data_IF_781213317059
#
_entry.id   IF_781213317059
#
_cell.length_a   1.000
_cell.length_b   1.000
_cell.length_c   1.000
_cell.angle_alpha   90.00
_cell.angle_beta   90.00
_cell.angle_gamma   90.00
#
_symmetry.space_group_name_H-M   'P 1'
#
loop_
_entity.id
_entity.type
_entity.pdbx_description
1 polymer ?
#
# COMPACT_ATOMS: atom_id res chain seq x y z
N UNK A 1 23.63 -7.60 8.34
CA UNK A 1 23.20 -7.05 8.10
C UNK A 1 22.59 -7.42 7.34
N UNK A 2 21.73 -8.53 6.38
CA UNK A 2 21.10 -9.32 5.38
C UNK A 2 19.63 -9.74 6.13
N UNK A 3 19.92 -9.73 7.29
CA UNK A 3 18.54 -10.75 8.24
C UNK A 3 17.36 -10.37 8.19
N UNK A 4 17.29 -8.54 7.95
CA UNK A 4 15.62 -8.09 7.74
C UNK A 4 15.51 -7.91 6.53
N UNK A 5 16.70 -8.26 5.14
CA UNK A 5 16.10 -8.31 3.94
C UNK A 5 15.99 -9.82 3.40
N UNK A 6 16.39 -10.65 4.35
CA UNK A 6 15.98 -11.86 3.92
C UNK A 6 14.69 -12.31 4.64
N UNK A 7 14.76 -11.50 5.85
CA UNK A 7 13.02 -12.27 6.91
C UNK A 7 11.97 -11.26 5.32
N UNK A 8 11.99 -9.76 5.27
CA UNK A 8 11.33 -9.29 4.43
C UNK A 8 10.78 -10.34 3.08
N UNK A 9 11.91 -10.89 2.63
CA UNK A 9 11.74 -11.51 1.08
C UNK A 9 10.64 -12.71 1.71
N UNK A 10 11.23 -13.54 2.83
CA UNK A 10 10.61 -14.51 3.00
C UNK A 10 8.52 -14.04 3.76
N UNK A 11 8.82 -13.06 3.96
CA UNK A 11 7.04 -12.04 4.16
C UNK A 11 6.53 -11.92 2.81
N UNK A 12 6.94 -11.58 2.09
CA UNK A 12 6.87 -11.56 0.78
C UNK A 12 5.94 -12.45 0.33
N UNK A 13 7.01 -13.33 -0.34
CA UNK A 13 7.10 -14.53 -0.18
C UNK A 13 5.41 -15.71 0.17
N UNK A 14 5.31 -15.45 1.35
CA UNK A 14 4.49 -15.94 2.42
C UNK A 14 3.19 -14.70 2.25
N UNK A 15 2.77 -13.55 1.71
CA UNK A 15 1.86 -12.62 1.44
C UNK A 15 1.31 -13.36 0.25
N UNK A 16 2.09 -13.31 -0.81
CA UNK A 16 2.10 -14.06 -2.31
C UNK A 16 1.59 -15.14 -1.98
N UNK A 17 1.35 -16.46 -1.53
CA UNK A 17 1.35 -17.76 -1.21
C UNK A 17 -0.12 -17.31 -0.28
N UNK A 18 -0.25 -16.67 0.49
CA UNK A 18 -1.40 -16.74 1.66
C UNK A 18 -2.50 -16.19 0.53
N UNK A 19 -2.25 -15.01 -0.33
CA UNK A 19 -3.49 -14.48 -1.36
C UNK A 19 -3.51 -15.64 -2.28
N UNK A 20 -2.77 -16.36 -2.97
CA UNK A 20 -3.26 -17.31 -3.85
C UNK A 20 -3.98 -18.47 -3.23
N UNK A 21 -3.81 -18.80 -1.89
CA UNK A 21 -4.79 -19.85 -1.28
C UNK A 21 -6.24 -19.18 -0.87
N UNK A 22 -5.96 -17.70 -0.28
CA UNK A 22 -7.79 -17.06 0.38
C UNK A 22 -8.29 -16.56 -0.61
N UNK A 23 -7.70 -16.41 -2.28
CA UNK A 23 -8.62 -15.64 -2.84
C UNK A 23 -9.56 -16.81 -3.35
N UNK A 24 -9.21 -18.25 -3.28
CA UNK A 24 -10.20 -19.51 -4.34
C UNK A 24 -10.96 -19.65 -2.71
N UNK A 25 -11.17 -18.45 -1.41
CA UNK A 25 -11.93 -19.14 -0.67
C UNK A 25 -13.01 -18.56 -0.78
N UNK A 26 -14.05 -19.04 -0.20
CA UNK A 26 -15.45 -18.77 -0.07
C UNK A 26 -15.31 -16.70 -0.01
N UNK A 27 -16.50 -16.06 -0.81
CA UNK A 27 -16.08 -14.24 -0.65
C UNK A 27 -16.50 -13.98 1.23
N UNK A 28 -17.31 -14.61 1.70
CA UNK A 28 -17.32 -14.34 3.04
C UNK A 28 -16.05 -14.93 4.16
N UNK A 29 -15.56 -15.66 3.61
CA UNK A 29 -14.16 -16.08 4.51
C UNK A 29 -13.07 -14.56 4.14
N UNK A 30 -13.05 -14.44 2.74
CA UNK A 30 -12.06 -12.87 2.22
C UNK A 30 -12.10 -12.39 3.04
N UNK A 31 -14.22 -11.53 2.93
CA UNK A 31 -13.96 -10.33 4.05
C UNK A 31 -13.81 -10.60 5.52
N UNK A 32 -14.30 -11.65 5.82
CA UNK A 32 -13.88 -11.78 7.50
C UNK A 32 -12.35 -12.11 8.03
N UNK A 33 -11.38 -12.22 7.08
CA UNK A 33 -10.02 -12.06 7.25
C UNK A 33 -9.41 -10.51 6.56
N UNK A 34 -10.24 -10.01 5.87
CA UNK A 34 -9.85 -8.50 5.44
C UNK A 34 -10.62 -7.71 6.68
N UNK A 35 -11.81 -7.90 7.09
CA UNK A 35 -12.37 -7.14 8.73
C UNK A 35 -11.41 -7.32 9.75
N UNK A 36 -11.22 -8.76 9.98
CA UNK A 36 -9.92 -8.91 11.45
C UNK A 36 -8.82 -8.03 10.91
N UNK A 37 -8.33 -8.13 9.55
CA UNK A 37 -6.82 -7.18 9.36
C UNK A 37 -6.92 -5.87 9.68
N UNK A 38 -8.31 -5.28 9.29
CA UNK A 38 -8.25 -3.71 9.29
C UNK A 38 -9.01 -2.93 10.55
N UNK A 39 -9.38 -4.22 11.61
CA UNK A 39 -9.47 -3.97 12.66
C UNK A 39 -8.34 -3.95 13.58
N UNK A 40 -7.38 -4.88 13.23
CA UNK A 40 -6.09 -5.09 13.75
C UNK A 40 -4.94 -3.95 13.39
N UNK A 41 -5.46 -3.32 12.42
CA UNK A 41 -4.14 -2.53 11.73
C UNK A 41 -4.75 -1.30 12.63
N UNK A 42 -5.97 -0.53 12.77
CA UNK A 42 -6.52 0.27 13.33
C UNK A 42 -6.29 0.07 14.90
N UNK A 43 -6.15 -1.08 15.71
CA UNK A 43 -6.22 -0.58 16.72
C UNK A 43 -4.98 -0.90 17.47
N UNK A 44 -3.75 -1.32 16.93
CA UNK A 44 -2.45 -1.36 16.81
C UNK A 44 -1.79 -0.35 16.32
N UNK A 45 -1.84 0.60 14.83
CA UNK A 45 -1.83 2.03 15.18
C UNK A 45 -2.29 2.85 15.78
N UNK A 46 -3.64 2.75 16.05
CA UNK A 46 -4.58 3.87 17.17
C UNK A 46 -3.96 3.65 18.38
N UNK A 47 -3.36 2.64 18.90
CA UNK A 47 -2.49 2.66 20.26
C UNK A 47 -1.51 3.08 20.46
N UNK A 48 -0.57 2.83 19.21
CA UNK A 48 0.89 3.60 18.60
C UNK A 48 0.57 5.41 18.66
N UNK A 49 -0.32 5.46 17.92
CA UNK A 49 -1.25 7.33 17.82
C UNK A 49 -1.28 7.50 19.21
N UNK A 50 -1.83 6.62 20.23
CA UNK A 50 -2.22 7.09 21.61
C UNK A 50 -1.15 7.55 22.61
N UNK A 51 -0.27 6.62 22.62
CA UNK A 51 1.39 6.51 22.95
C UNK A 51 1.95 7.90 22.65
N UNK A 52 2.31 7.81 21.47
CA UNK A 52 2.72 8.94 20.84
C UNK A 52 1.62 10.16 19.61
N UNK A 53 1.27 10.94 20.83
CA UNK A 53 0.42 11.92 20.21
C UNK A 53 0.66 13.24 19.52
N UNK A 54 2.04 13.39 19.82
CA UNK A 54 2.97 14.04 18.65
C UNK A 54 3.41 13.57 16.98
N UNK A 55 3.38 12.22 16.63
CA UNK A 55 3.40 11.94 15.41
C UNK A 55 2.18 11.85 14.87
N UNK A 56 1.67 12.64 14.47
CA UNK A 56 0.89 12.95 13.97
C UNK A 56 1.12 12.63 12.49
N UNK A 57 -0.25 11.34 11.58
CA UNK A 57 -0.05 10.90 10.53
C UNK A 57 -0.09 11.62 9.43
N UNK A 58 0.82 12.04 8.57
CA UNK A 58 1.27 12.54 7.30
C UNK A 58 1.79 11.74 6.22
N UNK A 59 2.58 10.55 6.78
CA UNK A 59 2.83 9.67 6.00
C UNK A 59 2.16 9.00 4.62
N UNK A 60 1.90 8.66 3.72
CA UNK A 60 1.08 7.68 2.61
C UNK A 60 0.58 6.97 3.37
N UNK A 61 1.52 6.44 3.86
CA UNK A 61 1.79 5.09 4.58
C UNK A 61 0.78 4.67 5.94
N UNK A 62 0.88 5.80 6.89
CA UNK A 62 0.31 5.59 7.64
C UNK A 62 -0.75 6.44 7.55
N UNK A 63 -1.17 6.95 6.85
CA UNK A 63 -2.94 7.56 6.34
C UNK A 63 -3.60 5.93 6.23
N UNK A 64 -2.76 5.38 5.43
CA UNK A 64 -3.51 4.43 4.53
C UNK A 64 -3.64 3.19 5.44
N UNK A 65 -2.75 3.02 6.93
CA UNK A 65 -3.53 2.37 7.80
C UNK A 65 -4.73 2.42 8.36
N UNK A 66 -5.04 3.64 8.47
CA UNK A 66 -6.27 3.81 8.87
C UNK A 66 -7.29 4.43 7.85
N UNK A 67 -7.33 4.82 6.65
CA UNK A 67 -7.64 5.09 5.75
C UNK A 67 -8.81 3.69 5.23
N UNK A 68 -7.94 2.90 4.56
CA UNK A 68 -8.29 1.93 3.93
C UNK A 68 -8.61 0.90 4.63
N UNK A 69 -8.19 1.02 6.29
CA UNK A 69 -8.86 0.08 6.65
C UNK A 69 -10.19 0.09 7.03
N UNK A 70 -11.03 1.23 7.40
CA UNK A 70 -11.87 2.03 7.70
C UNK A 70 -12.92 1.48 6.72
N UNK A 71 -12.62 1.98 5.37
CA UNK A 71 -13.18 1.55 4.22
C UNK A 71 -13.42 0.15 4.08
N UNK A 72 -12.57 -0.23 4.13
CA UNK A 72 -12.89 -1.85 4.34
C UNK A 72 -14.14 -2.59 5.19
N UNK A 73 -13.64 -1.94 6.06
CA UNK A 73 -14.74 -2.33 7.50
C UNK A 73 -16.33 -1.97 7.31
N UNK A 74 -16.45 -0.33 6.93
CA UNK A 74 -17.44 -0.06 5.72
C UNK A 74 -17.79 -0.49 4.70
N UNK A 75 -16.88 -1.28 3.95
CA UNK A 75 -17.22 -1.77 2.73
C UNK A 75 -17.56 -0.66 1.45
N UNK A 76 -17.00 0.37 1.69
CA UNK A 76 -17.56 1.57 0.79
C UNK A 76 -17.38 1.58 -0.69
N UNK A 77 -17.62 0.71 -1.44
CA UNK A 77 -17.39 0.23 -2.78
C UNK A 77 -16.88 1.20 -3.81
N UNK A 78 -17.44 2.49 -4.11
CA UNK A 78 -17.19 3.59 -4.64
C UNK A 78 -15.40 3.79 -4.42
N UNK A 79 -15.20 4.43 -3.09
CA UNK A 79 -13.91 4.80 -3.00
C UNK A 79 -13.23 2.92 -2.36
N UNK A 80 -13.45 1.99 -2.51
CA UNK A 80 -12.26 0.67 -2.37
C UNK A 80 -11.17 0.99 -3.05
N UNK A 81 -11.54 0.91 -4.72
CA UNK A 81 -10.52 1.07 -5.16
C UNK A 81 -9.13 2.19 -4.87
N UNK A 82 -9.25 3.56 -4.27
CA UNK A 82 -8.03 4.04 -3.74
C UNK A 82 -7.80 3.04 -2.43
N UNK A 83 -8.43 2.67 -1.67
CA UNK A 83 -8.15 1.81 -0.58
C UNK A 83 -7.10 0.87 -1.04
N UNK A 84 -7.10 -0.17 -1.76
CA UNK A 84 -6.99 -1.11 -3.01
C UNK A 84 -5.66 -0.55 -2.99
N UNK A 85 -5.53 0.81 -3.92
CA UNK A 85 -4.44 1.31 -4.89
C UNK A 85 -3.24 1.19 -3.56
N UNK A 86 -3.91 2.54 -2.21
CA UNK A 86 -2.89 2.66 -1.66
C UNK A 86 -2.48 1.85 -0.78
N UNK A 87 -3.36 0.81 -0.74
CA UNK A 87 -2.61 -0.29 0.30
C UNK A 87 -1.62 -1.20 -0.45
N UNK A 88 -2.02 -1.35 -1.85
CA UNK A 88 -0.75 -1.76 -2.52
C UNK A 88 0.35 -1.24 -2.90
N UNK A 89 0.13 0.15 -3.24
CA UNK A 89 1.45 0.75 -2.95
C UNK A 89 2.48 1.29 -1.68
N UNK A 90 1.51 1.26 -0.78
CA UNK A 90 2.48 1.23 0.90
C UNK A 90 3.40 0.18 1.11
N UNK A 91 2.61 -1.53 0.51
CA UNK A 91 2.74 -2.67 0.91
C UNK A 91 4.23 -2.70 -0.17
N UNK A 92 4.01 -2.34 -1.64
CA UNK A 92 5.15 -2.53 -2.24
C UNK A 92 6.23 -1.91 -2.11
N UNK A 93 6.17 -0.72 -1.86
CA UNK A 93 7.01 0.67 -1.65
C UNK A 93 7.42 0.36 -0.58
N UNK A 94 7.66 -0.29 0.23
CA UNK A 94 7.75 -0.17 1.88
C UNK A 94 8.90 -2.25 1.58
N UNK A 95 8.00 -2.91 1.06
CA UNK A 95 9.02 -3.45 1.24
C UNK A 95 10.19 -4.05 0.14
N UNK A 96 10.14 -3.24 -0.81
CA UNK A 96 11.15 -2.84 -1.91
C UNK A 96 12.14 -2.49 -1.47
N UNK A 97 11.82 -1.27 -0.37
CA UNK A 97 12.64 -0.40 0.53
C UNK A 97 13.74 -1.28 1.36
N UNK A 98 12.94 -2.31 2.43
CA UNK A 98 13.67 -3.15 2.60
C UNK A 98 14.25 -4.25 2.92
N UNK A 99 14.12 -4.86 0.99
CA UNK A 99 14.59 -5.81 0.31
C UNK A 99 16.33 -4.72 -0.35
N UNK A 100 15.92 -3.72 -0.18
CA UNK A 100 17.09 -2.89 -1.31
C UNK A 100 18.31 -2.38 -0.43
N UNK A 101 17.37 -1.70 0.79
CA UNK A 101 18.32 -0.67 2.21
C UNK A 101 18.05 -1.41 3.63
N UNK A 102 17.13 -2.43 3.32
CA UNK A 102 17.03 -2.79 4.93
C UNK A 102 17.96 -3.03 6.29
N UNK A 103 18.60 -3.69 6.04
CA UNK A 103 19.93 -3.17 6.70
C UNK A 103 20.36 -1.82 7.19
N UNK A 104 20.80 -1.13 6.69
CA UNK A 104 21.24 0.09 6.73
C UNK A 104 19.81 1.30 6.91
N UNK A 105 18.97 0.82 6.04
CA UNK A 105 17.72 2.39 6.55
C UNK A 105 17.12 1.73 8.12
N UNK A 106 17.06 0.33 8.68
CA UNK A 106 16.24 0.05 10.24
C UNK A 106 17.61 -0.35 11.27
N UNK A 107 18.59 0.00 10.94
CA UNK A 107 19.34 -0.22 12.10
C UNK A 107 18.80 0.86 13.28
N UNK A 108 18.22 2.27 12.86
CA UNK A 108 17.99 3.64 13.90
C UNK A 108 16.93 2.98 14.24
N UNK A 109 16.13 2.35 13.81
CA UNK A 109 14.86 2.41 14.68
C UNK A 109 14.85 0.59 15.49
N UNK A 110 13.87 1.06 16.49
CA UNK A 110 13.88 0.19 17.63
C UNK A 110 13.14 -1.16 17.11
N UNK A 111 13.20 -2.42 16.90
CA UNK A 111 13.44 -3.46 16.82
C UNK A 111 11.26 -3.29 16.43
N UNK A 112 10.79 -3.12 17.89
CA UNK A 112 9.45 -3.27 17.73
C UNK A 112 8.76 -2.06 16.33
N UNK A 113 9.53 -1.23 16.51
CA UNK A 113 8.55 -0.16 15.56
C UNK A 113 8.80 -0.66 13.81
N UNK A 114 10.06 -1.59 13.72
CA UNK A 114 10.64 -2.58 12.28
C UNK A 114 9.50 -3.83 12.28
N UNK A 115 8.75 -4.02 13.25
CA UNK A 115 8.23 -5.13 13.18
C UNK A 115 6.70 -4.89 12.93
N UNK A 116 6.40 -3.79 13.88
CA UNK A 116 4.62 -3.07 13.61
C UNK A 116 4.93 -2.96 11.91
N UNK A 117 6.04 -1.40 11.90
CA UNK A 117 5.46 -1.75 10.54
C UNK A 117 5.61 -2.66 9.18
N UNK A 118 6.52 -4.06 9.51
CA UNK A 118 6.54 -4.94 8.40
C UNK A 118 5.18 -5.80 8.63
N UNK A 119 4.70 -5.70 9.62
CA UNK A 119 3.15 -6.12 10.18
C UNK A 119 1.99 -5.00 9.41
N UNK A 120 2.46 -3.77 9.49
CA UNK A 120 1.64 -2.83 8.77
C UNK A 120 0.98 -3.21 7.45
N UNK A 121 2.32 -2.91 6.96
CA UNK A 121 2.77 -2.86 5.55
C UNK A 121 2.71 -4.08 4.83
N UNK A 122 2.33 -5.34 5.24
CA UNK A 122 2.49 -6.20 4.58
C UNK A 122 0.78 -6.87 4.81
N UNK A 123 0.55 -6.55 6.01
CA UNK A 123 -1.28 -6.32 6.54
C UNK A 123 -1.86 -5.99 5.00
N UNK A 124 -1.61 -4.52 4.98
CA UNK A 124 -2.36 -3.79 3.71
C UNK A 124 -2.16 -4.42 2.23
N UNK A 125 -0.79 -4.67 1.99
CA UNK A 125 -0.11 -5.81 0.41
C UNK A 125 -1.23 -6.76 0.55
N UNK A 126 -1.25 -7.57 1.67
CA UNK A 126 -2.16 -9.25 1.30
C UNK A 126 -3.55 -8.05 1.12
N UNK A 127 -4.23 -7.53 1.89
CA UNK A 127 -5.81 -7.50 1.91
C UNK A 127 -5.78 -6.14 0.40
N UNK A 128 -4.43 -5.49 -0.33
CA UNK A 128 -4.97 -5.10 -1.31
C UNK A 128 -4.87 -6.27 -2.57
N UNK A 129 -3.39 -7.11 -2.54
CA UNK A 129 -3.86 -7.96 -3.76
C UNK A 129 -4.91 -8.61 -3.72
N UNK A 130 -5.51 -8.87 -2.47
CA UNK A 130 -6.63 -10.27 -2.31
C UNK A 130 -7.16 -9.58 -2.62
N UNK A 131 -7.99 -8.41 -2.71
CA UNK A 131 -9.32 -7.52 -3.31
C UNK A 131 -8.93 -7.26 -5.03
N UNK A 132 -7.69 -6.96 -5.46
CA UNK A 132 -7.70 -6.96 -6.91
C UNK A 132 -7.10 -8.27 -7.28
N UNK A 133 -7.54 -9.30 -7.01
CA UNK A 133 -7.90 -10.49 -7.28
C UNK A 133 -9.06 -11.30 -7.28
N UNK A 134 -9.76 -10.53 -6.68
CA UNK A 134 -11.24 -11.11 -6.25
C UNK A 134 -12.44 -10.28 -6.81
N UNK A 135 -11.73 -8.82 -6.65
CA UNK A 135 -12.72 -8.29 -7.29
C UNK A 135 -12.66 -7.24 -8.44
N UNK A 136 -13.81 -7.26 -9.37
CA UNK A 136 -13.12 -6.43 -10.74
C UNK A 136 -13.55 -4.70 -10.26
N UNK A 137 -12.84 -3.74 -10.74
CA UNK A 137 -12.86 -2.74 -10.41
C UNK A 137 -13.10 -1.93 -11.81
N UNK A 138 -14.11 -1.10 -12.12
CA UNK A 138 -14.18 -0.03 -13.14
C UNK A 138 -12.96 0.78 -13.83
N UNK A 139 -12.35 1.03 -14.81
CA UNK A 139 -11.60 1.97 -14.61
C UNK A 139 -11.87 3.57 -14.57
N UNK A 140 -12.86 3.89 -14.61
CA UNK A 140 -14.09 4.90 -14.75
C UNK A 140 -13.76 5.36 -13.18
N UNK A 141 -13.26 4.92 -12.41
CA UNK A 141 -13.23 5.01 -10.89
C UNK A 141 -11.53 5.48 -10.73
N UNK A 142 -11.18 5.67 -11.88
CA UNK A 142 -9.37 6.39 -11.59
C UNK A 142 -9.45 7.36 -11.28
N UNK A 143 -10.07 8.46 -11.33
CA UNK A 143 -10.19 9.51 -10.48
C UNK A 143 -10.43 9.71 -8.97
N UNK A 144 -11.30 8.63 -8.60
CA UNK A 144 -11.25 8.46 -7.02
C UNK A 144 -9.60 8.06 -6.84
N UNK A 145 -9.03 7.57 -7.39
CA UNK A 145 -7.23 7.71 -7.21
C UNK A 145 -6.49 8.64 -7.18
N UNK A 146 -6.74 9.45 -7.63
CA UNK A 146 -6.38 10.90 -8.27
C UNK A 146 -6.48 11.76 -6.88
N UNK A 147 -8.15 11.60 -7.09
CA UNK A 147 -8.85 12.72 -5.68
C UNK A 147 -7.87 12.08 -4.07
N UNK A 148 -8.00 11.30 -3.87
CA UNK A 148 -8.23 11.03 -3.19
C UNK A 148 -6.42 11.04 -2.43
N UNK A 149 -5.43 10.71 -3.88
CA UNK A 149 -3.83 11.02 -3.38
C UNK A 149 -3.55 13.16 -3.30
N UNK A 150 -4.90 13.58 -3.85
CA UNK A 150 -5.18 14.93 -3.98
C UNK A 150 -4.99 15.37 -2.38
N UNK A 151 -6.06 14.78 -1.66
CA UNK A 151 -6.54 15.16 -0.54
C UNK A 151 -5.32 14.69 0.49
N UNK A 152 -4.63 13.42 0.47
CA UNK A 152 -3.43 13.29 1.30
C UNK A 152 -2.65 14.24 0.90
N UNK A 153 -2.32 15.11 -0.32
CA UNK A 153 -1.24 15.88 -0.27
C UNK A 153 -1.41 16.97 0.18
N UNK A 154 -2.98 17.27 -0.12
CA UNK A 154 -3.69 18.49 1.04
C UNK A 154 -3.67 18.23 2.64
N UNK A 155 -3.82 17.38 2.79
CA UNK A 155 -3.79 17.38 4.54
C UNK A 155 -2.47 17.08 5.01
N UNK A 156 -1.25 16.70 4.03
CA UNK A 156 0.13 16.81 4.68
C UNK A 156 0.45 18.31 4.53
N UNK A 157 0.46 19.02 3.36
CA UNK A 157 0.21 20.32 3.57
C UNK A 157 -0.32 20.96 4.32
N UNK A 158 -1.79 20.97 4.95
CA UNK A 158 -2.35 21.65 6.02
C UNK A 158 -1.59 21.22 7.31
N UNK A 159 -1.37 20.17 7.98
CA UNK A 159 -0.43 19.74 8.44
C UNK A 159 0.49 20.11 9.52
N UNK A 160 1.49 20.04 8.01
CA UNK A 160 2.76 20.98 8.28
C UNK A 160 3.33 21.50 8.93
N UNK A 161 2.37 22.70 9.49
CA UNK A 161 2.75 23.51 10.44
C UNK A 161 3.23 23.37 11.56
N UNK A 162 2.43 22.43 12.00
CA UNK A 162 1.72 21.72 13.28
C UNK A 162 3.07 20.50 13.58
N UNK A 163 3.91 20.47 12.69
CA UNK A 163 4.81 18.72 12.71
C UNK A 163 6.12 19.89 13.17
N UNK A 164 6.51 19.79 14.78
CA UNK A 164 7.80 20.05 15.30
C UNK A 164 9.12 19.15 15.56
N UNK A 165 8.49 18.03 14.89
CA UNK A 165 9.54 17.10 14.93
C UNK A 165 10.26 16.74 13.46
N UNK A 166 11.96 17.00 13.86
CA UNK A 166 13.18 17.22 13.12
C UNK A 166 13.51 15.86 12.37
N UNK A 167 13.20 14.82 12.55
CA UNK A 167 12.68 13.16 11.98
C UNK A 167 12.28 13.50 10.18
N UNK A 168 12.64 12.26 9.44
CA UNK A 168 12.61 12.40 7.72
C UNK A 168 11.15 12.37 8.09
N UNK A 169 10.56 13.18 6.70
CA UNK A 169 8.98 12.80 6.85
C UNK A 169 9.32 13.04 5.14
N UNK A 170 8.85 11.69 4.60
CA UNK A 170 9.36 11.30 2.79
C UNK A 170 8.17 11.94 2.00
N UNK A 171 7.40 12.16 2.37
CA UNK A 171 6.24 13.31 1.86
C UNK A 171 6.90 14.44 1.57
N UNK A 172 7.43 15.48 2.40
CA UNK A 172 7.82 16.27 2.64
C UNK A 172 9.02 16.88 1.88
N UNK A 173 10.00 15.54 1.86
CA UNK A 173 11.20 15.42 0.95
C UNK A 173 10.62 15.28 -0.43
N UNK A 174 9.61 14.77 -0.82
CA UNK A 174 9.48 14.51 -2.24
C UNK A 174 8.64 16.03 -2.74
N UNK A 175 7.42 16.44 -1.76
CA UNK A 175 7.40 18.17 -1.84
C UNK A 175 8.39 18.96 -2.20
N UNK A 176 9.57 18.83 -1.29
CA UNK A 176 10.08 20.11 -0.84
C UNK A 176 11.47 19.84 -2.05
N UNK A 177 11.46 18.93 -2.77
CA UNK A 177 11.96 18.31 -3.51
C UNK A 177 13.61 18.71 -3.01
N UNK A 178 14.16 18.14 -1.80
CA UNK A 178 15.12 18.09 -1.09
C UNK A 178 16.68 17.33 -1.33
N UNK A 179 16.52 16.20 -2.73
CA UNK A 179 17.27 15.78 -3.30
C UNK A 179 17.85 16.60 -4.37
N UNK A 180 16.75 17.36 -5.10
CA UNK A 180 17.21 18.02 -6.12
C UNK A 180 17.98 19.53 -5.00
N UNK A 181 17.70 20.34 -4.79
CA UNK A 181 17.94 21.47 -3.67
C UNK A 181 19.77 20.90 -3.69
N UNK A 182 20.15 19.66 -3.14
CA UNK A 182 21.01 19.35 -2.73
C UNK A 182 22.26 19.37 -4.32
N UNK A 183 21.60 19.16 -5.05
CA UNK A 183 22.35 19.46 -6.83
C UNK A 183 22.86 21.31 -6.96
N UNK A 184 24.11 21.37 -6.73
CA UNK A 184 24.42 22.23 -7.06
C UNK A 184 24.76 22.84 -8.23
N UNK A 185 23.48 23.04 -9.24
CA UNK A 185 23.45 22.77 -10.47
C UNK A 185 22.85 24.62 -11.21
N UNK A 186 23.16 25.21 -11.70
CA UNK A 186 22.95 26.13 -12.46
C UNK A 186 21.18 26.42 -13.16
N UNK A 187 21.09 25.15 -13.26
CA UNK A 187 19.93 24.82 -14.28
C UNK A 187 18.50 24.25 -13.45
N UNK A 188 19.11 24.55 -11.96
CA UNK A 188 17.78 23.80 -10.87
C UNK A 188 16.19 24.14 -11.55
N UNK A 189 16.34 25.57 -12.02
CA UNK A 189 15.19 26.22 -12.57
C UNK A 189 14.52 25.24 -13.00
N UNK A 190 15.07 25.05 -14.01
CA UNK A 190 14.56 23.83 -14.84
C UNK A 190 14.27 22.17 -14.41
N UNK A 191 15.06 21.79 -13.89
CA UNK A 191 15.23 20.75 -13.31
C UNK A 191 13.78 20.64 -12.23
N UNK A 192 13.48 21.40 -11.71
CA UNK A 192 12.59 21.74 -10.27
C UNK A 192 11.10 21.32 -11.26
N UNK A 193 10.61 22.19 -12.17
CA UNK A 193 9.35 21.80 -13.10
C UNK A 193 9.79 20.31 -13.87
N UNK A 194 10.85 19.94 -14.04
CA UNK A 194 10.57 18.70 -14.61
C UNK A 194 10.10 17.63 -13.95
N UNK A 195 11.05 17.75 -12.33
CA UNK A 195 10.56 16.57 -11.55
C UNK A 195 9.69 16.38 -11.05
N UNK A 196 8.32 17.69 -10.97
CA UNK A 196 7.22 17.41 -10.61
C UNK A 196 6.40 17.03 -11.52
N UNK A 197 6.80 17.57 -12.95
CA UNK A 197 5.92 17.06 -14.42
C UNK A 197 6.43 15.18 -13.53
N UNK A 198 7.39 14.97 -13.76
CA UNK A 198 7.60 13.27 -13.41
C UNK A 198 6.73 13.08 -12.85
N UNK A 199 7.32 13.38 -10.88
CA UNK A 199 6.64 12.81 -9.72
C UNK A 199 4.87 12.83 -10.37
N UNK A 200 3.72 14.02 -10.91
CA UNK A 200 3.01 13.70 -10.92
C UNK A 200 2.14 13.16 -12.48
N UNK A 201 3.12 12.67 -13.22
CA UNK A 201 2.90 11.27 -13.62
C UNK A 201 3.53 10.05 -13.62
N UNK A 202 4.18 10.01 -12.77
CA UNK A 202 4.03 8.66 -12.31
C UNK A 202 2.90 8.32 -11.25
N UNK A 203 2.25 9.12 -10.84
CA UNK A 203 1.07 9.23 -9.64
C UNK A 203 -0.19 9.17 -11.01
N UNK A 204 -0.21 9.67 -12.18
CA UNK A 204 -1.32 9.47 -12.89
C UNK A 204 -1.11 8.05 -14.11
N UNK A 205 0.00 7.62 -14.14
CA UNK A 205 0.22 6.48 -14.57
C UNK A 205 0.24 5.35 -13.83
N UNK A 206 0.31 5.10 -12.22
CA UNK A 206 -0.04 4.20 -11.51
C UNK A 206 -1.24 4.03 -11.57
N UNK A 207 -2.10 5.00 -10.82
CA UNK A 207 -3.57 5.47 -11.04
C UNK A 207 -4.21 4.32 -12.60
N UNK A 208 -3.59 4.17 -13.35
CA UNK A 208 -3.95 3.87 -14.63
C UNK A 208 -3.66 1.91 -14.60
N UNK A 209 -2.21 2.19 -14.07
CA UNK A 209 -1.51 0.40 -14.42
C UNK A 209 -2.42 -0.43 -12.80
N UNK A 210 -2.63 -0.03 -11.92
CA UNK A 210 -3.37 -0.78 -11.31
C UNK A 210 -5.00 -1.65 -11.67
N UNK A 211 -5.39 -0.78 -12.43
CA UNK A 211 -6.67 -0.97 -13.10
C UNK A 211 -6.48 -2.24 -14.37
N UNK A 212 -5.16 -2.46 -15.23
CA UNK A 212 -4.86 -3.23 -15.95
C UNK A 212 -4.16 -4.56 -15.34
N UNK A 213 -3.64 -4.45 -13.61
CA UNK A 213 -3.14 -5.23 -13.48
C UNK A 213 -4.22 -6.27 -12.67
N UNK A 214 -5.64 -5.15 -12.18
CA UNK A 214 -6.74 -5.90 -11.48
C UNK A 214 -7.39 -6.82 -12.77
N UNK A 215 -7.62 -6.46 -14.02
CA UNK A 215 -7.90 -6.88 -15.08
C UNK A 215 -7.50 -8.52 -15.58
N UNK A 216 -5.62 -8.52 -15.19
CA UNK A 216 -5.41 -9.49 -15.60
C UNK A 216 -5.15 -10.42 -14.08
N UNK A 217 -5.55 -10.08 -12.66
CA UNK A 217 -5.11 -10.82 -12.18
C UNK A 217 -6.45 -11.63 -11.92
N UNK A 218 -7.54 -10.70 -12.14
CA UNK A 218 -8.94 -11.33 -11.87
C UNK A 218 -9.17 -11.87 -12.93
N UNK A 219 -9.11 -11.73 -14.59
CA UNK A 219 -9.04 -12.82 -15.37
C UNK A 219 -8.69 -14.33 -14.94
N UNK A 220 -7.56 -13.88 -14.24
CA UNK A 220 -6.05 -15.25 -14.63
C UNK A 220 -7.18 -16.67 -13.06
N UNK A 221 -7.62 -15.51 -12.31
CA UNK A 221 -8.44 -16.04 -10.99
C UNK A 221 -9.86 -17.15 -11.27
N UNK A 222 -10.31 -16.10 -12.17
CA UNK A 222 -11.56 -17.06 -13.10
C UNK A 222 -11.08 -18.03 -13.72
N UNK A 223 -10.52 -17.79 -14.54
CA UNK A 223 -9.82 -18.94 -15.07
C UNK A 223 -9.43 -20.07 -14.41
N UNK A 224 -8.78 -19.91 -13.22
CA UNK A 224 -8.21 -21.12 -12.37
C UNK A 224 -9.33 -21.89 -11.60
N UNK A 225 -10.65 -21.06 -11.15
CA UNK A 225 -11.81 -21.97 -10.69
C UNK A 225 -11.86 -22.85 -12.11
N UNK A 226 -12.68 -21.74 -13.21
CA UNK A 226 -13.13 -22.62 -14.33
C UNK A 226 -12.35 -24.16 -14.31
N UNK A 227 -11.22 -24.10 -14.40
CA UNK A 227 -10.62 -25.69 -14.51
C UNK A 227 -10.72 -26.19 -13.53
N UNK A 228 -10.79 -25.70 -11.95
CA UNK A 228 -10.82 -26.41 -11.10
C UNK A 228 -12.07 -27.65 -10.65
N UNK A 229 -13.49 -26.64 -11.68
CA UNK A 229 -14.97 -27.07 -11.37
C UNK A 229 -14.71 -28.60 -12.44
N UNK A 230 -13.92 -28.37 -13.58
CA UNK A 230 -13.96 -29.32 -14.64
C UNK A 230 -13.18 -30.41 -14.09
N UNK A 231 -12.23 -30.18 -14.09
CA UNK A 231 -11.33 -31.73 -13.23
C UNK A 231 -12.16 -32.39 -11.95
N UNK A 232 -12.89 -31.95 -11.24
CA UNK A 232 -13.71 -32.35 -10.21
C UNK A 232 -15.27 -32.99 -11.00
N UNK A 233 -15.64 -32.56 -11.96
CA UNK A 233 -16.90 -33.03 -12.66
C UNK A 233 -16.08 -34.43 -13.42
N UNK A 234 -14.79 -34.18 -13.77
CA UNK A 234 -14.08 -35.72 -14.62
C UNK A 234 -13.70 -36.30 -13.95
N UNK A 235 -13.42 -36.16 -12.41
CA UNK A 235 -12.89 -36.79 -11.06
C UNK A 235 -14.21 -37.90 -10.96
N UNK A 236 -15.44 -37.36 -10.86
CA UNK A 236 -16.78 -37.81 -10.04
C UNK A 236 -17.76 -38.58 -11.12
N UNK A 237 -17.11 -38.36 -12.48
CA UNK A 237 -17.97 -39.51 -13.51
C UNK A 237 -17.35 -40.49 -14.07
N UNK A 238 -16.08 -41.60 -13.16
CA UNK A 238 -15.50 -42.62 -13.19
C UNK A 238 -15.94 -43.55 -11.65
#
# INVERSE_FOLDING_TARGET
MYGLNTFALLIVIGILYFVSIVSKEKEYMQNRIILVLSILLISINGYMFYLRPKEIPVEFSTITYFVSSVIFILRIKYIEIWAVYSAVMAGVFYYLTVLVTGGNTYEFYSHSNVYIALFSHGSLLFMGLLKLKTTKYNQNLSFVIIIGNLLILAWALYIRPAITYNERIFIYELIDGKYLNQLDTSFIFIIKPVYYILVSFFVYKSSKVIFKVNEKLYLNDKRDMFMRQEKKYDSQSY
#
